data_IF_383661826698
#
_entry.id   IF_383661826698
#
_cell.length_a   1.000
_cell.length_b   1.000
_cell.length_c   1.000
_cell.angle_alpha   90.00
_cell.angle_beta   90.00
_cell.angle_gamma   90.00
#
_symmetry.space_group_name_H-M   'P 1'
#
loop_
_entity.id
_entity.type
_entity.pdbx_description
1 polymer ?
#
# COMPACT_ATOMS: atom_id res chain seq x y z
N UNK A 1 3.40 -19.66 -11.25
CA UNK A 1 3.79 -18.25 -10.64
C UNK A 1 5.17 -19.00 -9.86
N UNK A 2 6.34 -18.53 -9.68
CA UNK A 2 7.42 -18.71 -8.91
C UNK A 2 7.07 -18.96 -7.36
N UNK A 3 7.65 -18.84 -6.61
CA UNK A 3 7.49 -19.16 -5.03
C UNK A 3 7.02 -17.79 -4.43
N UNK A 4 7.79 -17.41 -5.07
CA UNK A 4 7.73 -15.62 -4.67
C UNK A 4 6.77 -14.77 -5.38
N UNK A 5 6.48 -14.84 -6.11
CA UNK A 5 5.10 -14.41 -6.61
C UNK A 5 3.81 -15.50 -5.88
N UNK A 6 3.99 -16.39 -5.95
CA UNK A 6 2.82 -16.46 -5.19
C UNK A 6 3.10 -16.42 -3.56
N UNK A 7 3.75 -16.30 -2.92
CA UNK A 7 3.66 -15.36 -1.57
C UNK A 7 3.27 -14.46 -1.65
N UNK A 8 3.67 -14.02 -2.71
CA UNK A 8 3.47 -12.31 -2.58
C UNK A 8 1.85 -11.99 -2.90
N UNK A 9 1.38 -12.85 -3.68
CA UNK A 9 -0.19 -13.20 -3.38
C UNK A 9 -0.91 -13.15 -2.30
N UNK A 10 -0.55 -14.27 -1.74
CA UNK A 10 -1.12 -14.20 -0.76
C UNK A 10 -0.63 -13.32 0.35
N UNK A 11 0.51 -12.62 0.32
CA UNK A 11 0.75 -11.33 1.47
C UNK A 11 -0.06 -10.15 1.14
N UNK A 12 -0.39 -10.09 0.14
CA UNK A 12 -1.21 -9.05 -0.61
C UNK A 12 -2.60 -9.08 0.00
N UNK A 13 -3.24 -10.27 0.04
CA UNK A 13 -4.41 -10.68 0.41
C UNK A 13 -4.85 -10.77 2.30
N UNK A 14 -3.48 -10.54 2.88
CA UNK A 14 -3.55 -10.07 4.43
C UNK A 14 -3.46 -8.57 4.35
N UNK A 15 -4.43 -8.28 5.34
CA UNK A 15 -4.34 -7.03 6.09
C UNK A 15 -2.83 -6.42 6.52
N UNK A 16 -2.07 -5.48 6.20
CA UNK A 16 -1.12 -5.00 6.59
C UNK A 16 0.33 -6.12 6.33
N UNK A 17 -0.17 -6.74 5.61
CA UNK A 17 1.05 -8.00 5.87
C UNK A 17 2.21 -7.27 4.74
N UNK A 18 1.99 -6.52 3.83
CA UNK A 18 3.39 -6.00 2.93
C UNK A 18 4.00 -5.26 3.63
N UNK A 19 2.74 -4.58 4.50
CA UNK A 19 3.93 -3.24 5.62
C UNK A 19 4.50 -3.81 6.60
N UNK A 20 4.28 -4.85 7.11
CA UNK A 20 4.75 -5.63 8.14
C UNK A 20 6.44 -6.31 7.77
N UNK A 21 6.02 -6.86 6.90
CA UNK A 21 6.83 -7.51 6.24
C UNK A 21 8.59 -6.63 5.99
N UNK A 22 8.04 -5.41 5.26
CA UNK A 22 8.95 -4.17 4.93
C UNK A 22 9.39 -3.68 6.09
N UNK A 23 8.83 -3.41 7.02
CA UNK A 23 9.28 -2.70 8.62
C UNK A 23 9.92 -3.86 9.34
N UNK A 24 9.83 -5.04 9.34
CA UNK A 24 9.98 -5.77 10.05
C UNK A 24 11.57 -6.38 9.34
N UNK A 25 12.07 -6.11 8.13
CA UNK A 25 12.95 -6.58 7.53
C UNK A 25 13.59 -5.38 6.91
N UNK A 26 14.61 -4.88 7.74
CA UNK A 26 15.71 -3.66 7.14
C UNK A 26 17.55 -4.36 7.09
N UNK A 27 17.88 -3.75 6.28
CA UNK A 27 19.44 -3.86 6.04
C UNK A 27 20.24 -3.57 7.08
N UNK A 28 21.29 -4.33 7.65
CA UNK A 28 22.06 -4.02 8.63
C UNK A 28 23.51 -3.55 7.69
N UNK A 29 24.19 -2.73 8.99
CA UNK A 29 25.73 -2.21 8.36
C UNK A 29 26.27 -3.72 7.11
N UNK A 30 26.70 -4.86 8.08
CA UNK A 30 27.34 -5.83 7.14
C UNK A 30 26.23 -6.39 5.69
N UNK A 31 25.30 -5.51 5.68
CA UNK A 31 24.32 -6.27 3.95
C UNK A 31 23.55 -7.41 4.36
N UNK A 32 23.75 -7.32 5.87
CA UNK A 32 22.35 -8.70 5.95
C UNK A 32 21.39 -8.36 6.06
N UNK A 33 19.98 -8.96 6.37
CA UNK A 33 18.87 -8.64 6.91
C UNK A 33 18.94 -8.56 8.39
N UNK A 34 18.03 -7.48 9.04
CA UNK A 34 17.95 -7.54 10.51
C UNK A 34 16.81 -8.34 11.10
N UNK A 35 15.80 -8.15 10.23
CA UNK A 35 14.48 -9.08 10.68
C UNK A 35 14.85 -10.60 10.27
N UNK A 36 16.01 -11.59 9.88
CA UNK A 36 15.70 -12.71 9.70
C UNK A 36 17.12 -12.81 10.71
N UNK A 37 16.80 -14.18 11.36
CA UNK A 37 17.06 -14.89 12.66
C UNK A 37 18.87 -14.77 12.69
N UNK A 38 19.26 -14.16 13.47
CA UNK A 38 20.87 -14.29 13.82
C UNK A 38 21.49 -15.56 12.90
N UNK A 39 20.73 -17.13 13.83
CA UNK A 39 21.35 -18.35 13.95
C UNK A 39 21.06 -18.70 11.89
N UNK A 40 21.23 -17.76 10.85
CA UNK A 40 20.88 -18.45 9.49
C UNK A 40 21.21 -16.54 8.60
N UNK A 41 22.49 -15.78 8.58
CA UNK A 41 22.10 -14.33 8.40
C UNK A 41 22.43 -14.52 7.15
N UNK A 42 21.09 -13.82 6.46
CA UNK A 42 20.45 -13.89 5.12
C UNK A 42 21.12 -12.53 4.51
N UNK A 43 21.39 -12.38 3.44
CA UNK A 43 21.96 -10.97 2.34
C UNK A 43 20.61 -10.06 2.15
N UNK A 44 21.03 -9.20 2.58
CA UNK A 44 19.68 -7.69 2.05
C UNK A 44 20.02 -7.73 0.70
N UNK A 45 18.54 -7.78 -0.31
CA UNK A 45 17.37 -8.09 0.87
C UNK A 45 16.87 -9.31 0.26
N UNK A 46 16.29 -10.00 1.49
CA UNK A 46 16.25 -11.24 2.09
C UNK A 46 14.72 -11.46 1.13
N UNK A 47 14.22 -12.48 0.66
CA UNK A 47 13.05 -13.46 -0.16
C UNK A 47 11.58 -12.66 0.84
N UNK A 48 11.84 -12.05 2.08
CA UNK A 48 10.92 -12.14 2.89
C UNK A 48 10.27 -10.31 2.37
N UNK A 49 11.92 -9.51 2.13
CA UNK A 49 11.34 -7.99 1.15
C UNK A 49 10.71 -8.27 0.02
N UNK A 50 11.30 -8.83 -0.66
CA UNK A 50 10.65 -9.34 -2.33
C UNK A 50 9.34 -9.48 -2.18
N UNK A 51 8.88 -10.72 -1.55
CA UNK A 51 7.77 -10.63 -1.10
C UNK A 51 6.93 -9.71 -0.81
N UNK A 52 7.26 -8.63 0.19
CA UNK A 52 6.19 -7.10 0.98
C UNK A 52 6.77 -6.50 -0.79
N UNK A 53 7.43 -6.26 -1.36
CA UNK A 53 7.40 -5.26 -2.24
C UNK A 53 6.53 -5.49 -3.40
N UNK A 54 6.66 -7.19 -3.61
CA UNK A 54 5.76 -7.20 -4.54
C UNK A 54 4.00 -7.18 -4.06
N UNK A 55 3.98 -7.58 -2.86
CA UNK A 55 2.31 -7.62 -2.50
C UNK A 55 1.90 -6.24 -2.55
N UNK A 56 3.61 -4.87 -2.29
CA UNK A 56 2.60 -3.54 -2.38
C UNK A 56 2.25 -3.49 -3.61
N UNK A 57 2.90 -4.01 -4.57
CA UNK A 57 2.99 -3.49 -6.44
C UNK A 57 0.98 -4.29 -6.57
N UNK A 58 0.87 -5.33 -6.13
CA UNK A 58 -0.07 -5.83 -6.38
C UNK A 58 -1.68 -5.28 -5.87
N UNK A 59 -1.04 -4.52 -4.63
CA UNK A 59 -2.20 -3.91 -4.06
C UNK A 59 -2.20 -2.67 -4.80
N UNK A 60 -1.37 -2.07 -5.25
CA UNK A 60 -1.24 -0.94 -5.83
C UNK A 60 -2.13 -0.92 -7.35
N UNK A 61 -1.79 -2.13 -8.01
CA UNK A 61 -2.36 -2.76 -9.43
C UNK A 61 -4.25 -3.04 -9.15
N UNK A 62 -4.26 -3.63 -7.54
CA UNK A 62 -6.18 -3.45 -7.51
C UNK A 62 -6.63 -2.26 -7.14
N UNK A 63 -6.05 -1.16 -6.15
CA UNK A 63 -6.55 -0.08 -5.98
C UNK A 63 -5.43 1.18 -6.85
N UNK A 64 -6.26 1.73 -7.96
CA UNK A 64 -5.21 2.55 -8.71
C UNK A 64 -5.62 3.92 -8.41
N UNK A 65 -4.99 4.28 -8.60
CA UNK A 65 -5.41 6.32 -7.85
C UNK A 65 -6.40 6.47 -8.74
N UNK A 66 -6.68 6.21 -9.87
CA UNK A 66 -8.18 6.40 -10.63
C UNK A 66 -9.36 5.97 -9.75
N UNK A 67 -9.25 4.81 -9.21
CA UNK A 67 -10.45 3.91 -9.04
C UNK A 67 -10.69 5.00 -7.42
N UNK A 68 -9.69 5.83 -6.86
CA UNK A 68 -9.86 6.62 -5.74
C UNK A 68 -11.24 7.68 -6.15
N UNK A 69 -12.15 7.40 -5.09
CA UNK A 69 -13.41 8.41 -5.75
C UNK A 69 -13.09 9.69 -5.51
N UNK A 70 -13.11 10.70 -6.46
CA UNK A 70 -12.28 12.23 -6.59
C UNK A 70 -13.10 12.58 -5.22
N UNK A 71 -12.04 13.47 -4.39
CA UNK A 71 -12.91 14.33 -3.33
C UNK A 71 -13.97 15.33 -3.44
N UNK A 72 -14.05 15.85 -4.54
CA UNK A 72 -15.18 16.33 -5.45
C UNK A 72 -16.53 16.16 -4.87
N UNK A 73 -16.87 15.23 -4.68
CA UNK A 73 -18.27 14.68 -4.02
C UNK A 73 -17.98 15.14 -2.53
N UNK A 74 -17.30 15.13 -1.82
CA UNK A 74 -17.62 15.87 -0.43
C UNK A 74 -17.56 16.80 -0.36
N UNK A 75 -17.70 17.85 -1.10
CA UNK A 75 -17.71 19.32 -1.15
C UNK A 75 -18.92 19.42 -2.16
N UNK A 76 -19.48 18.52 -2.91
CA UNK A 76 -20.94 18.29 -3.61
C UNK A 76 -22.44 18.40 -2.17
N UNK A 77 -21.58 17.24 -1.35
CA UNK A 77 -22.09 16.99 0.33
C UNK A 77 -22.03 18.37 0.71
N UNK A 78 -21.39 19.06 1.09
CA UNK A 78 -21.24 20.13 2.16
C UNK A 78 -22.17 21.22 1.52
N UNK A 79 -21.75 21.38 0.25
CA UNK A 79 -22.48 22.40 -0.46
C UNK A 79 -24.09 21.87 -0.51
N UNK A 80 -24.63 20.96 -0.98
CA UNK A 80 -26.07 20.49 -0.37
C UNK A 80 -26.35 20.63 1.19
N UNK A 81 -25.81 20.45 2.06
CA UNK A 81 -26.04 20.70 3.51
C UNK A 81 -26.29 21.76 3.96
N UNK A 82 -25.38 22.69 3.10
CA UNK A 82 -25.24 24.18 2.82
C UNK A 82 -25.98 25.02 2.36
N UNK A 83 -27.11 24.37 1.16
CA UNK A 83 -28.16 25.18 0.68
C UNK A 83 -29.61 24.92 1.18
N UNK A 84 -29.05 26.08 2.82
CA UNK A 84 -30.45 26.85 3.16
C UNK A 84 -30.15 28.13 3.11
N UNK A 85 -28.72 28.49 2.91
CA UNK A 85 -28.30 30.24 2.94
C UNK A 85 -27.92 31.14 1.44
N UNK A 86 -27.02 30.53 0.21
CA UNK A 86 -26.58 31.00 -0.43
C UNK A 86 -25.89 30.02 -1.24
N UNK A 87 -25.76 29.78 -2.78
CA UNK A 87 -25.25 29.54 -3.93
C UNK A 87 -25.44 30.89 -4.99
N UNK A 88 -24.47 31.17 -5.79
CA UNK A 88 -24.90 32.55 -6.78
C UNK A 88 -24.79 31.91 -8.22
N UNK A 89 -25.94 32.52 -8.73
CA UNK A 89 -26.54 31.62 -10.05
C UNK A 89 -25.65 31.75 -11.22
N UNK A 90 -25.52 31.03 -11.76
CA UNK A 90 -24.27 29.93 -13.03
C UNK A 90 -25.60 30.99 -14.12
N UNK A 91 -24.71 31.86 -14.38
CA UNK A 91 -24.81 32.22 -16.33
C UNK A 91 -24.44 31.21 -16.98
N UNK A 92 -25.41 31.12 -18.25
CA UNK A 92 -25.17 30.21 -18.56
C UNK A 92 -24.53 30.49 -20.37
#
# INVERSE_FOLDING_TARGET
PGPVETAAWFAAGQPGMPDRLLSGHTRREDGDCAGCGTYRPTKWPCVLVHIGRRAKQINGERNPPSARPDPSWQDRRRCAARRRRSCPPHHE
#
